data_IF_832731492676
#
_entry.id   IF_832731492676
#
_cell.length_a   1.000
_cell.length_b   1.000
_cell.length_c   1.000
_cell.angle_alpha   90.00
_cell.angle_beta   90.00
_cell.angle_gamma   90.00
#
_symmetry.space_group_name_H-M   'P 1'
#
loop_
_entity.id
_entity.type
_entity.pdbx_description
1 polymer ?
#
# COMPACT_ATOMS: atom_id res chain seq x y z
N UNK A 1 12.86 -1.26 -9.16
CA UNK A 1 13.13 0.15 -9.09
C UNK A 1 12.35 0.68 -7.78
N UNK A 2 13.28 0.92 -6.50
CA UNK A 2 12.77 1.27 -5.52
C UNK A 2 12.72 2.98 -5.18
N UNK A 3 12.10 3.24 -4.46
CA UNK A 3 11.39 4.46 -3.96
C UNK A 3 12.86 5.15 -3.14
N UNK A 4 13.08 4.38 -2.09
CA UNK A 4 14.06 4.02 -0.95
C UNK A 4 15.76 4.38 -1.88
N UNK A 5 16.79 5.33 -1.41
CA UNK A 5 16.51 6.57 -0.25
C UNK A 5 15.66 7.59 -0.13
N UNK A 6 15.76 7.98 -2.25
CA UNK A 6 15.48 8.97 -2.32
C UNK A 6 14.60 10.00 -1.69
N UNK A 7 13.30 9.05 -1.58
CA UNK A 7 11.83 9.64 -1.22
C UNK A 7 11.19 9.61 0.19
N UNK A 8 12.88 9.09 0.75
CA UNK A 8 12.50 8.37 2.52
C UNK A 8 12.17 9.76 3.43
N UNK A 9 12.48 11.14 3.30
CA UNK A 9 12.01 12.02 3.58
C UNK A 9 10.98 12.82 3.57
N UNK A 10 10.66 12.73 2.61
CA UNK A 10 8.82 12.90 1.85
C UNK A 10 8.06 12.12 2.28
N UNK A 11 7.98 10.61 2.46
CA UNK A 11 6.98 9.95 3.25
C UNK A 11 7.22 9.85 4.70
N UNK A 12 8.23 10.11 5.19
CA UNK A 12 8.48 10.31 6.40
C UNK A 12 8.16 11.40 7.20
N UNK A 13 7.59 12.48 6.60
CA UNK A 13 6.80 13.74 6.58
C UNK A 13 5.70 13.38 6.55
N UNK A 14 5.06 13.12 5.69
CA UNK A 14 3.61 13.05 5.30
C UNK A 14 2.96 12.07 6.21
N UNK A 15 3.66 10.80 6.42
CA UNK A 15 3.56 9.83 8.17
C UNK A 15 3.45 10.55 9.14
N UNK A 16 4.48 11.78 9.38
CA UNK A 16 4.27 12.15 10.59
C UNK A 16 2.87 13.57 11.15
N UNK A 17 2.92 13.65 9.77
CA UNK A 17 1.77 14.77 9.18
C UNK A 17 0.55 14.24 9.89
N UNK A 18 0.06 12.94 9.02
CA UNK A 18 -1.14 12.28 9.38
C UNK A 18 -1.44 11.81 10.71
N UNK A 19 -0.20 10.85 11.58
CA UNK A 19 -0.56 10.84 13.04
C UNK A 19 -0.52 11.66 13.75
N UNK A 20 -0.39 13.07 13.51
CA UNK A 20 -0.26 14.13 14.29
C UNK A 20 -1.77 14.70 14.39
N UNK A 21 -2.71 14.21 12.93
CA UNK A 21 -4.12 14.70 13.32
C UNK A 21 -5.20 13.23 13.36
N UNK A 22 -3.96 12.11 13.58
CA UNK A 22 -4.83 10.80 13.97
C UNK A 22 -4.45 10.18 14.49
N UNK A 23 -4.91 10.40 16.12
CA UNK A 23 -3.88 9.88 17.27
C UNK A 23 -3.98 8.53 17.28
N UNK A 24 -4.94 8.16 16.98
CA UNK A 24 -5.54 6.53 17.10
C UNK A 24 -4.55 5.91 15.61
N UNK A 25 -3.93 6.11 14.88
CA UNK A 25 -3.25 5.35 13.76
C UNK A 25 -1.85 5.50 13.51
N UNK A 26 -1.28 4.27 13.17
CA UNK A 26 0.36 4.51 13.10
C UNK A 26 0.48 4.08 11.59
N UNK A 27 1.05 4.64 10.80
CA UNK A 27 1.65 4.44 9.47
C UNK A 27 2.77 3.61 9.36
N UNK A 28 2.95 2.96 8.76
CA UNK A 28 4.07 2.46 8.13
C UNK A 28 4.27 2.25 6.81
N UNK A 29 5.54 2.86 6.14
CA UNK A 29 5.40 3.45 4.73
C UNK A 29 6.78 2.33 4.12
N UNK A 30 6.12 1.15 3.75
CA UNK A 30 7.07 0.20 2.77
C UNK A 30 7.04 0.43 1.18
N UNK A 31 8.81 0.46 1.54
CA UNK A 31 9.01 0.26 0.11
C UNK A 31 9.52 -1.05 -0.54
N UNK A 32 9.03 -1.65 -1.99
CA UNK A 32 9.00 -2.66 -2.36
C UNK A 32 9.09 -2.26 -3.90
N UNK A 33 10.62 -2.69 -4.35
CA UNK A 33 11.00 -2.85 -6.19
C UNK A 33 9.92 -3.39 -6.59
N UNK A 34 9.58 -1.99 -7.53
CA UNK A 34 8.47 -2.50 -8.45
C UNK A 34 8.10 -3.68 -8.88
N UNK A 35 9.46 -4.25 -9.84
CA UNK A 35 9.62 -5.51 -10.27
C UNK A 35 9.10 -7.23 -9.34
N UNK A 36 9.61 -7.14 -8.17
CA UNK A 36 8.95 -7.96 -6.91
C UNK A 36 7.77 -7.36 -6.31
N UNK A 37 6.96 -6.32 -6.66
CA UNK A 37 5.21 -6.10 -6.09
C UNK A 37 4.47 -6.72 -6.49
N UNK A 38 4.24 -7.14 -7.52
CA UNK A 38 3.09 -8.12 -7.86
C UNK A 38 3.21 -9.40 -7.16
N UNK A 39 4.42 -9.86 -7.59
CA UNK A 39 4.71 -11.26 -6.72
C UNK A 39 4.30 -11.34 -5.22
N UNK A 40 5.03 -10.40 -4.70
CA UNK A 40 4.77 -10.00 -3.17
C UNK A 40 3.72 -10.04 -2.37
N UNK A 41 3.12 -8.97 -2.64
CA UNK A 41 1.75 -8.74 -2.86
C UNK A 41 1.02 -9.75 -2.75
N UNK A 42 0.93 -10.53 -4.10
CA UNK A 42 -0.18 -12.23 -4.30
C UNK A 42 0.28 -12.46 -3.17
N UNK A 43 1.36 -13.18 -2.53
CA UNK A 43 1.86 -13.93 -1.87
C UNK A 43 1.36 -13.87 -0.39
N UNK A 44 1.58 -12.47 0.02
CA UNK A 44 0.69 -11.85 1.30
C UNK A 44 -0.39 -11.90 1.16
N UNK A 45 -1.56 -11.41 0.14
CA UNK A 45 -2.80 -11.74 0.18
C UNK A 45 -2.98 -13.65 0.70
N UNK A 46 -2.33 -14.19 -0.48
CA UNK A 46 -2.94 -15.65 -0.50
C UNK A 46 -2.38 -16.02 1.12
N UNK A 47 -1.34 -15.95 2.20
CA UNK A 47 -1.05 -16.10 3.35
C UNK A 47 -1.87 -14.88 4.36
N UNK A 48 -2.68 -14.46 3.82
CA UNK A 48 -3.82 -13.66 5.06
C UNK A 48 -2.92 -12.42 5.70
N UNK A 49 -2.02 -11.75 5.26
CA UNK A 49 -1.15 -11.17 5.83
C UNK A 49 -0.95 -10.11 4.80
N UNK A 50 -1.87 -9.49 3.62
CA UNK A 50 -1.65 -8.36 3.35
C UNK A 50 -1.86 -7.08 3.47
N UNK A 51 -0.74 -6.34 3.14
CA UNK A 51 -1.17 -4.72 3.70
C UNK A 51 -2.48 -4.16 3.87
N UNK A 52 -2.74 -3.21 4.27
CA UNK A 52 -4.16 -2.32 4.61
C UNK A 52 -4.39 -1.90 2.92
N UNK A 53 -3.15 -1.07 2.54
CA UNK A 53 -2.97 -0.21 1.54
C UNK A 53 -2.11 -0.41 1.06
N UNK A 54 -2.41 -0.50 -0.53
CA UNK A 54 -1.13 -0.76 -1.49
C UNK A 54 -1.33 0.01 -2.80
N UNK A 55 -0.37 1.49 -3.07
CA UNK A 55 -0.18 1.86 -4.73
C UNK A 55 -0.10 0.45 -5.41
N UNK A 56 -1.17 0.95 -6.66
CA UNK A 56 -1.20 -0.16 -7.79
C UNK A 56 -1.28 0.43 -8.80
N UNK A 57 -0.72 0.40 -9.92
CA UNK A 57 -1.09 0.44 -11.43
C UNK A 57 -3.02 -0.01 -11.67
N UNK A 58 -2.86 0.87 -12.60
CA UNK A 58 -4.58 0.06 -13.03
C UNK A 58 -4.68 -1.02 -13.47
N UNK A 59 -3.78 -1.84 -14.21
CA UNK A 59 -4.03 -3.38 -14.97
C UNK A 59 -4.20 -4.17 -13.83
N UNK A 60 -2.88 -3.86 -12.33
CA UNK A 60 -3.09 -4.67 -11.41
C UNK A 60 -3.83 -4.50 -10.25
N UNK A 61 -4.54 -3.39 -10.32
CA UNK A 61 -5.83 -2.91 -9.55
C UNK A 61 -6.95 -3.55 -10.13
N UNK A 62 -7.47 -3.87 -11.30
CA UNK A 62 -8.22 -4.38 -11.87
C UNK A 62 -8.11 -6.27 -12.02
N UNK A 63 -6.94 -6.43 -11.99
CA UNK A 63 -6.86 -8.19 -11.57
C UNK A 63 -7.55 -8.11 -10.57
N UNK A 64 -6.66 -7.80 -9.38
CA UNK A 64 -6.93 -8.30 -7.91
C UNK A 64 -8.32 -7.94 -7.65
N UNK A 65 -9.28 -7.16 -8.02
CA UNK A 65 -10.48 -6.60 -7.90
C UNK A 65 -11.15 -7.64 -8.62
N UNK A 66 -11.01 -8.32 -10.08
CA UNK A 66 -11.53 -9.31 -10.53
C UNK A 66 -11.62 -10.28 -9.77
N UNK A 67 -10.53 -10.95 -9.08
CA UNK A 67 -10.22 -12.03 -7.83
C UNK A 67 -10.90 -11.66 -6.23
N UNK A 68 -11.54 -10.48 -6.15
CA UNK A 68 -11.91 -9.95 -5.18
C UNK A 68 -11.01 -10.04 -4.01
N UNK A 69 -10.16 -9.50 -4.41
CA UNK A 69 -8.67 -9.20 -3.42
C UNK A 69 -8.62 -7.77 -3.01
N UNK A 70 -9.74 -6.77 -3.33
CA UNK A 70 -9.36 -5.53 -3.09
C UNK A 70 -11.00 -5.48 -2.78
N UNK A 71 -10.69 -4.59 -1.72
CA UNK A 71 -11.86 -4.41 -0.40
C UNK A 71 -12.59 -3.03 -2.06
N UNK A 72 -13.59 -2.86 -1.81
CA UNK A 72 -14.63 -1.31 -2.35
C UNK A 72 -14.51 -0.57 -1.41
N UNK A 73 -14.54 0.83 -2.09
CA UNK A 73 -14.40 1.88 -1.26
C UNK A 73 -15.17 2.76 -1.18
N UNK A 74 -16.47 2.14 -2.20
CA UNK A 74 -17.54 2.85 -2.53
C UNK A 74 -18.49 3.62 -1.55
N UNK A 75 -18.76 2.78 -0.32
CA UNK A 75 -19.14 2.96 1.17
C UNK A 75 -18.60 3.95 2.30
N UNK A 76 -17.18 4.41 1.75
CA UNK A 76 -16.13 5.35 2.55
C UNK A 76 -16.17 6.78 1.65
N UNK A 77 -17.20 6.73 0.88
CA UNK A 77 -16.88 7.98 0.26
C UNK A 77 -17.84 8.55 0.85
#
# INVERSE_FOLDING_TARGET
MSLKPKFTAYFRTLVKQYEAVHPNVELEWVDVPWDALQTKLTAAIVAGSAPSLVQLNVPWAYDYALHGALRPIDDLL
#
